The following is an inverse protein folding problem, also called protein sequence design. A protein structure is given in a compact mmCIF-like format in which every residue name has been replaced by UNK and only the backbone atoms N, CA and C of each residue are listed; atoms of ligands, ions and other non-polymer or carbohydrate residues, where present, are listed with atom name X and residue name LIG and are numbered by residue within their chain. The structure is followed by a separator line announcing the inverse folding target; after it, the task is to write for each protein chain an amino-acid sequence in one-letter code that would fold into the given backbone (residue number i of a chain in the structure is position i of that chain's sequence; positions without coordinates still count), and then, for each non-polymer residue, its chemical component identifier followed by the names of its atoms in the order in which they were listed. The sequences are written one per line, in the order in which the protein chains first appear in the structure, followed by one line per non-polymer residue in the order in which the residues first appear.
data_IF_013495402807
#
_entry.id   IF_013495402807
#
_cell.length_a   1.000
_cell.length_b   1.000
_cell.length_c   1.000
_cell.angle_alpha   90.00
_cell.angle_beta   90.00
_cell.angle_gamma   90.00
#
_symmetry.space_group_name_H-M   'P 1'
#
loop_
_entity.id
_entity.type
_entity.pdbx_description
1 polymer ?
#
# COMPACT_ATOMS: atom_id res chain seq x y z
N UNK A 1 -21.14 13.81 -21.59
CA UNK A 1 -20.79 13.35 -22.90
C UNK A 1 -20.94 11.80 -23.43
N UNK A 2 -21.33 10.96 -24.46
CA UNK A 2 -22.17 9.82 -24.40
C UNK A 2 -20.71 9.04 -24.31
N UNK A 3 -21.01 8.18 -23.43
CA UNK A 3 -19.95 7.21 -23.28
C UNK A 3 -20.19 5.55 -24.25
N UNK A 4 -19.57 5.16 -25.21
CA UNK A 4 -19.82 4.23 -25.80
C UNK A 4 -20.02 2.94 -24.66
N UNK A 5 -20.76 1.98 -25.05
CA UNK A 5 -20.86 0.64 -24.04
C UNK A 5 -19.51 -0.13 -24.15
N UNK A 6 -18.79 0.04 -24.91
CA UNK A 6 -17.19 -0.73 -25.15
C UNK A 6 -17.01 0.09 -24.21
N UNK A 7 -16.86 0.81 -23.64
CA UNK A 7 -15.31 2.08 -22.94
C UNK A 7 -16.07 1.84 -21.99
N UNK A 8 -17.23 1.62 -20.99
CA UNK A 8 -17.66 1.26 -20.69
C UNK A 8 -17.26 -0.26 -19.62
N UNK A 9 -17.64 -1.03 -20.48
CA UNK A 9 -17.46 -2.79 -20.28
C UNK A 9 -15.74 -2.52 -20.40
N UNK A 10 -14.76 -1.77 -21.12
CA UNK A 10 -13.61 -1.88 -20.94
C UNK A 10 -12.83 -0.98 -19.29
N UNK A 11 -13.38 -0.23 -19.36
CA UNK A 11 -13.35 0.69 -17.82
C UNK A 11 -13.34 -0.58 -16.48
N UNK A 12 -14.57 -1.23 -16.62
CA UNK A 12 -14.77 -1.87 -15.55
C UNK A 12 -13.99 -2.91 -15.74
N UNK A 13 -13.40 -3.76 -16.78
CA UNK A 13 -12.95 -5.15 -16.78
C UNK A 13 -11.50 -4.76 -15.95
N UNK A 14 -10.71 -3.02 -16.75
CA UNK A 14 -9.71 -2.85 -16.08
C UNK A 14 -9.61 -2.58 -14.55
N UNK A 15 -11.01 -2.09 -13.93
CA UNK A 15 -11.25 -2.20 -12.60
C UNK A 15 -10.99 -3.31 -11.71
N UNK A 16 -11.51 -4.25 -12.36
CA UNK A 16 -11.76 -5.99 -12.03
C UNK A 16 -10.40 -6.26 -12.03
N UNK A 17 -9.43 -6.27 -13.13
CA UNK A 17 -7.67 -6.40 -13.04
C UNK A 17 -7.03 -5.95 -12.11
N UNK A 18 -7.31 -4.80 -12.22
CA UNK A 18 -6.14 -4.22 -11.11
C UNK A 18 -6.30 -4.34 -9.47
N UNK A 19 -7.67 -4.35 -9.37
CA UNK A 19 -8.41 -5.31 -7.69
C UNK A 19 -7.68 -6.51 -7.91
N UNK A 20 -7.70 -7.20 -8.50
CA UNK A 20 -7.40 -9.00 -8.34
C UNK A 20 -5.96 -9.12 -8.96
N UNK A 21 -5.36 -8.40 -9.45
CA UNK A 21 -3.75 -8.39 -10.07
C UNK A 21 -2.98 -9.31 -9.15
N UNK A 22 -3.19 -8.93 -7.63
CA UNK A 22 -2.10 -9.81 -6.98
C UNK A 22 -2.24 -11.18 -6.59
N UNK A 23 -3.60 -11.98 -7.40
CA UNK A 23 -4.13 -13.23 -7.42
C UNK A 23 -3.70 -13.78 -8.75
N UNK A 24 -3.43 -12.83 -9.50
CA UNK A 24 -3.16 -12.97 -10.93
C UNK A 24 -1.58 -13.24 -11.41
N UNK A 25 -0.91 -13.04 -10.59
CA UNK A 25 0.56 -12.86 -10.16
C UNK A 25 1.07 -14.17 -10.18
N UNK A 26 1.60 -14.87 -11.42
CA UNK A 26 1.97 -16.13 -11.04
C UNK A 26 3.69 -16.30 -10.88
N UNK A 27 4.10 -17.66 -10.32
CA UNK A 27 5.53 -17.45 -10.21
C UNK A 27 6.31 -17.77 -11.52
N UNK A 28 5.68 -18.10 -12.59
CA UNK A 28 6.66 -18.31 -14.09
C UNK A 28 6.10 -16.62 -14.58
N UNK A 29 5.29 -15.65 -14.25
CA UNK A 29 5.20 -13.99 -14.70
C UNK A 29 6.24 -13.29 -13.83
N UNK A 30 6.47 -13.68 -12.43
CA UNK A 30 7.78 -12.97 -12.13
C UNK A 30 9.00 -13.74 -12.75
N UNK A 31 9.46 -14.55 -12.89
CA UNK A 31 10.34 -15.44 -13.29
C UNK A 31 10.51 -14.64 -14.98
N UNK A 32 10.26 -14.50 -16.05
CA UNK A 32 9.76 -13.68 -17.06
C UNK A 32 9.93 -12.02 -16.72
N UNK A 33 9.53 -11.57 -15.73
CA UNK A 33 10.34 -10.13 -15.40
C UNK A 33 11.61 -9.92 -14.94
N UNK A 34 11.71 -11.44 -14.09
CA UNK A 34 12.93 -10.90 -13.74
C UNK A 34 14.23 -11.67 -14.87
N UNK A 35 14.38 -12.12 -15.62
CA UNK A 35 14.66 -12.74 -17.03
C UNK A 35 15.42 -11.42 -17.87
N UNK A 36 14.03 -11.11 -17.47
CA UNK A 36 13.67 -9.35 -18.96
C UNK A 36 14.72 -8.24 -17.70
N UNK A 37 14.56 -7.86 -17.22
CA UNK A 37 15.79 -6.85 -16.17
C UNK A 37 16.53 -7.71 -16.20
N UNK A 38 16.90 -8.94 -16.24
CA UNK A 38 18.73 -9.55 -16.08
C UNK A 38 19.27 -9.34 -17.19
N UNK A 39 18.89 -9.14 -18.62
CA UNK A 39 19.41 -8.62 -19.66
C UNK A 39 20.05 -7.32 -20.15
N UNK A 40 19.64 -6.47 -18.68
CA UNK A 40 20.13 -4.81 -18.91
C UNK A 40 21.13 -4.78 -17.76
N UNK A 41 20.54 -5.28 -16.51
CA UNK A 41 20.69 -5.45 -15.11
C UNK A 41 21.11 -6.44 -14.33
N UNK A 42 22.19 -7.47 -15.07
CA UNK A 42 22.38 -8.84 -14.08
C UNK A 42 22.65 -9.15 -13.27
N UNK A 43 23.98 -8.14 -12.53
CA UNK A 43 24.87 -7.75 -11.32
C UNK A 43 23.13 -7.42 -10.09
N UNK A 44 22.25 -7.23 -10.73
CA UNK A 44 20.91 -6.60 -9.34
C UNK A 44 20.46 -7.78 -9.13
N UNK A 45 20.03 -8.54 -10.33
CA UNK A 45 19.00 -9.97 -10.45
C UNK A 45 19.62 -10.70 -9.48
N UNK A 46 21.39 -11.29 -10.37
CA UNK A 46 22.22 -11.92 -9.86
C UNK A 46 22.71 -12.17 -8.09
N UNK A 47 22.83 -10.65 -7.64
CA UNK A 47 22.99 -10.45 -6.60
C UNK A 47 21.66 -10.67 -5.39
N UNK A 48 20.14 -10.27 -6.18
CA UNK A 48 19.16 -10.96 -5.21
C UNK A 48 18.74 -12.54 -5.27
N UNK A 49 18.40 -13.21 -6.46
CA UNK A 49 17.79 -14.15 -6.59
C UNK A 49 19.09 -15.21 -7.27
N UNK A 50 19.04 -16.35 -7.42
CA UNK A 50 18.87 -16.83 -5.76
C UNK A 50 19.44 -16.64 -4.30
N UNK A 51 20.45 -15.68 -4.53
CA UNK A 51 21.63 -15.45 -3.47
C UNK A 51 20.84 -14.99 -2.34
N UNK A 52 20.16 -13.94 -1.90
CA UNK A 52 19.28 -13.83 -0.93
C UNK A 52 18.53 -13.85 -0.73
N UNK A 53 17.34 -14.15 -1.38
CA UNK A 53 15.68 -14.48 -1.20
C UNK A 53 15.23 -15.75 -2.92
N UNK A 54 14.65 -15.96 -2.57
CA UNK A 54 13.87 -17.05 -3.68
C UNK A 54 12.65 -16.01 -4.13
N UNK A 55 13.09 -16.62 -5.83
CA UNK A 55 11.51 -15.59 -6.75
C UNK A 55 9.88 -16.21 -6.30
N UNK A 56 9.57 -17.46 -5.35
CA UNK A 56 8.84 -17.24 -4.18
C UNK A 56 8.67 -15.60 -3.33
N UNK A 57 10.17 -15.47 -2.77
CA UNK A 57 9.24 -13.96 -1.81
C UNK A 57 9.31 -12.84 -2.66
N UNK A 58 9.96 -12.52 -3.64
CA UNK A 58 9.64 -11.50 -4.39
C UNK A 58 9.01 -11.57 -5.54
N UNK A 59 7.76 -13.06 -5.30
CA UNK A 59 6.36 -12.85 -5.97
C UNK A 59 5.70 -12.61 -4.39
N UNK A 60 6.09 -12.63 -3.45
CA UNK A 60 5.26 -12.03 -2.10
C UNK A 60 5.38 -10.68 -2.53
N UNK A 61 6.40 -10.34 -2.22
CA UNK A 61 6.53 -8.49 -1.74
C UNK A 61 5.79 -7.91 -3.47
N UNK A 62 5.76 -8.73 -4.84
CA UNK A 62 5.35 -8.15 -5.87
C UNK A 62 3.68 -8.23 -5.27
N UNK A 63 3.39 -9.43 -4.91
CA UNK A 63 1.77 -9.13 -4.81
C UNK A 63 1.14 -8.35 -3.71
N UNK A 64 2.29 -8.29 -2.56
CA UNK A 64 1.60 -6.93 -2.00
C UNK A 64 1.38 -5.93 -2.38
N UNK A 65 2.63 -5.71 -2.85
CA UNK A 65 2.44 -4.21 -3.99
C UNK A 65 0.81 -3.81 -4.57
N UNK A 66 1.03 -5.32 -5.52
CA UNK A 66 -0.20 -5.00 -6.13
C UNK A 66 -1.44 -5.21 -5.27
N UNK A 67 -1.67 -5.85 -4.27
CA UNK A 67 -3.00 -6.03 -3.43
C UNK A 67 -3.41 -4.45 -2.55
N UNK A 68 -2.30 -3.64 -2.98
CA UNK A 68 -2.47 -2.54 -2.72
C UNK A 68 -2.59 -1.17 -3.83
N UNK A 69 -2.86 -1.55 -4.35
CA UNK A 69 -2.94 -1.10 -6.24
C UNK A 69 -1.29 -0.61 -6.67
N UNK A 70 -0.48 -0.45 -5.51
CA UNK A 70 1.34 -0.01 -5.98
C UNK A 70 1.74 -1.07 -6.97
N UNK A 71 2.10 0.04 -8.77
CA UNK A 71 2.35 -0.62 -10.11
C UNK A 71 3.90 -0.80 -9.49
N UNK A 72 4.44 -2.32 -10.43
CA UNK A 72 5.46 -3.17 -10.14
C UNK A 72 6.09 -2.54 -11.55
N UNK A 73 5.72 -1.61 -11.97
CA UNK A 73 7.11 -0.93 -13.30
C UNK A 73 8.15 -0.83 -12.84
N UNK A 74 8.52 -0.37 -12.01
CA UNK A 74 9.59 0.29 -11.57
C UNK A 74 10.32 -1.00 -10.92
N UNK A 75 10.78 -2.02 -11.51
CA UNK A 75 11.43 -2.99 -11.39
C UNK A 75 12.50 -3.11 -10.61
N UNK A 76 13.40 -2.00 -11.43
CA UNK A 76 14.44 -2.17 -10.95
C UNK A 76 14.91 -1.57 -9.29
N UNK A 77 14.21 -0.21 -9.42
CA UNK A 77 13.95 0.58 -7.71
C UNK A 77 13.63 -0.97 -7.35
N UNK A 78 12.65 -1.67 -7.25
CA UNK A 78 12.06 -2.97 -6.36
C UNK A 78 13.55 -3.85 -5.93
N UNK A 79 13.69 -4.15 -6.90
CA UNK A 79 15.25 -5.25 -6.81
C UNK A 79 16.32 -4.75 -6.24
N UNK A 80 16.65 -3.26 -6.47
CA UNK A 80 17.96 -2.83 -5.64
C UNK A 80 17.79 -2.30 -4.33
N UNK A 81 15.96 -2.44 -3.98
CA UNK A 81 15.95 -2.23 -2.47
C UNK A 81 15.94 -3.52 -1.93
N UNK A 82 15.40 -4.44 -2.51
CA UNK A 82 15.37 -6.15 -1.97
C UNK A 82 17.19 -6.47 -2.07
N UNK A 83 18.02 -5.83 -2.72
CA UNK A 83 19.01 -6.61 -2.52
C UNK A 83 19.80 -5.53 -1.08
N UNK A 84 19.39 -4.24 -0.94
CA UNK A 84 19.66 -3.51 0.46
C UNK A 84 19.55 -4.28 1.28
N UNK A 85 17.94 -4.70 1.40
CA UNK A 85 17.47 -5.14 3.00
C UNK A 85 17.40 -6.75 3.02
N UNK A 86 17.14 -7.55 1.81
CA UNK A 86 16.90 -8.99 2.04
C UNK A 86 18.24 -9.76 2.97
N UNK A 87 19.57 -8.98 3.19
CA UNK A 87 20.38 -9.99 4.07
C UNK A 87 19.87 -9.67 5.34
N UNK A 88 19.71 -8.71 5.98
CA UNK A 88 19.17 -7.92 7.11
C UNK A 88 17.55 -8.41 7.21
N UNK A 89 16.42 -8.55 6.63
CA UNK A 89 15.27 -8.89 6.85
C UNK A 89 14.49 -10.28 5.67
N UNK A 90 14.48 -10.93 6.14
CA UNK A 90 13.59 -12.05 5.63
C UNK A 90 12.21 -12.25 5.75
N UNK A 91 11.61 -11.08 5.99
CA UNK A 91 9.83 -11.17 6.35
C UNK A 91 9.50 -10.02 5.14
N UNK A 92 8.36 -11.01 4.00
CA UNK A 92 7.92 -10.28 2.97
C UNK A 92 7.25 -9.02 3.24
N UNK A 93 6.85 -9.27 4.33
CA UNK A 93 5.72 -7.78 4.54
C UNK A 93 6.49 -6.39 5.04
N UNK A 94 7.60 -7.01 6.20
CA UNK A 94 8.86 -6.06 5.86
C UNK A 94 9.54 -5.28 4.82
N UNK A 95 10.15 -6.45 3.95
CA UNK A 95 10.57 -5.76 2.69
C UNK A 95 9.48 -5.26 1.99
N UNK A 96 8.12 -5.49 1.92
CA UNK A 96 7.44 -4.52 1.00
C UNK A 96 7.36 -3.30 1.52
N UNK A 97 7.14 -2.84 3.08
CA UNK A 97 7.49 -1.63 3.32
C UNK A 97 8.76 -0.73 3.15
N UNK A 98 9.58 -1.29 3.19
CA UNK A 98 10.89 -0.93 2.68
C UNK A 98 11.05 -0.36 0.67
N UNK A 99 10.35 -1.54 0.29
CA UNK A 99 10.09 -1.53 -1.32
C UNK A 99 8.93 -0.28 -1.41
N UNK A 100 8.20 -0.10 -0.86
CA UNK A 100 6.94 1.39 -0.72
C UNK A 100 7.48 1.94 -0.72
N UNK A 101 8.24 2.68 0.54
CA UNK A 101 8.95 3.80 0.94
C UNK A 101 10.21 4.34 -0.78
N UNK A 102 10.89 3.16 -1.07
CA UNK A 102 11.84 3.71 -2.38
C UNK A 102 10.99 3.73 -3.47
N UNK A 103 9.83 3.21 -4.01
CA UNK A 103 8.66 3.88 -4.78
C UNK A 103 7.67 5.13 -4.63
N UNK A 104 8.12 6.14 -3.29
CA UNK A 104 7.61 6.94 -2.46
C UNK A 104 7.20 7.79 -3.86
N UNK A 105 7.90 8.11 -4.79
CA UNK A 105 7.86 8.97 -6.54
C UNK A 105 6.74 8.34 -6.64
N UNK A 106 6.36 7.01 -7.53
CA UNK A 106 5.56 6.14 -8.04
C UNK A 106 4.54 6.54 -7.43
N UNK A 107 4.55 6.39 -5.86
CA UNK A 107 2.86 6.44 -5.23
C UNK A 107 2.40 7.96 -5.12
N UNK A 108 3.35 8.55 -5.02
CA UNK A 108 2.83 9.82 -4.65
C UNK A 108 2.10 10.43 -6.06
N UNK A 109 2.18 9.90 -7.06
CA UNK A 109 2.07 10.21 -8.21
C UNK A 109 0.80 9.99 -9.06
N UNK A 110 0.00 8.82 -8.31
CA UNK A 110 -0.87 8.06 -8.48
C UNK A 110 -2.01 8.65 -7.75
N UNK A 111 -1.60 9.34 -6.76
CA UNK A 111 -2.36 10.04 -5.66
C UNK A 111 -2.65 11.47 -5.57
N UNK A 112 -1.64 12.63 -6.35
CA UNK A 112 -1.73 13.85 -6.46
C UNK A 112 -3.37 14.44 -6.98
N UNK A 113 -3.95 15.07 -6.72
CA UNK A 113 -4.66 16.10 -7.12
C UNK A 113 -3.84 17.02 -8.46
N UNK A 114 -4.53 17.48 -9.32
CA UNK A 114 -4.37 18.25 -10.31
C UNK A 114 -3.54 19.56 -9.64
N UNK A 115 -3.38 19.71 -8.88
CA UNK A 115 -2.61 21.26 -8.39
C UNK A 115 -1.23 20.72 -8.05
N UNK A 116 -1.04 19.06 -7.96
CA UNK A 116 -0.20 18.37 -7.34
C UNK A 116 0.60 18.43 -5.77
N UNK A 117 -0.86 18.75 -5.20
CA UNK A 117 -1.31 17.95 -3.51
C UNK A 117 -1.53 16.80 -3.63
N UNK A 118 -1.49 16.25 -2.50
CA UNK A 118 -2.62 14.39 -2.25
C UNK A 118 -3.45 14.89 -0.91
N UNK A 119 -4.61 14.83 -1.25
CA UNK A 119 -5.77 15.44 -0.05
C UNK A 119 -5.60 14.09 0.80
N UNK A 120 -5.30 13.76 2.42
CA UNK A 120 -5.44 12.84 3.10
C UNK A 120 -6.09 12.97 4.59
N UNK A 121 -6.84 11.81 4.78
CA UNK A 121 -7.15 11.40 6.15
C UNK A 121 -5.92 11.50 6.81
N UNK A 122 -5.71 12.64 8.41
CA UNK A 122 -4.20 12.05 9.22
C UNK A 122 -4.93 11.45 10.30
N UNK A 123 -4.13 10.54 10.98
CA UNK A 123 -4.10 9.29 12.23
C UNK A 123 -3.96 10.72 13.09
N UNK A 124 -5.22 10.27 14.43
CA UNK A 124 -4.44 11.17 15.42
C UNK A 124 -3.21 9.99 15.95
N UNK A 125 -2.40 10.87 17.08
CA UNK A 125 -1.20 9.76 17.61
C UNK A 125 -1.99 8.96 18.80
N UNK A 126 -2.86 8.84 19.55
CA UNK A 126 -3.10 7.99 20.48
C UNK A 126 -4.19 7.02 19.88
N UNK A 127 -4.58 7.36 18.23
CA UNK A 127 -5.26 6.17 17.52
C UNK A 127 -3.92 5.32 16.63
N UNK A 128 -3.12 5.91 16.34
CA UNK A 128 -1.96 5.13 16.26
C UNK A 128 -1.73 4.06 17.42
N UNK A 129 -1.38 5.15 18.54
CA UNK A 129 -0.67 4.14 19.84
C UNK A 129 -1.46 2.82 20.20
N UNK A 130 -2.93 2.99 20.00
CA UNK A 130 -4.29 2.19 20.26
C UNK A 130 -3.83 0.78 18.80
N UNK A 131 -3.32 1.14 18.02
CA UNK A 131 -3.11 -0.20 16.96
C UNK A 131 -1.87 -0.51 17.12
N UNK A 132 -0.56 0.38 17.10
CA UNK A 132 0.20 -0.47 17.57
C UNK A 132 0.19 -1.08 18.52
N UNK A 133 -0.07 -0.81 20.03
CA UNK A 133 -0.45 -1.78 21.06
C UNK A 133 -1.21 -3.28 20.39
N UNK A 134 -2.04 -2.67 19.71
CA UNK A 134 -2.98 -3.67 19.21
C UNK A 134 -1.81 -5.40 18.34
N UNK A 135 -1.18 -4.48 17.93
CA UNK A 135 -0.70 -5.30 17.19
C UNK A 135 0.74 -6.50 17.09
N UNK A 136 0.19 -7.39 16.89
CA UNK A 136 0.97 -8.41 17.02
C UNK A 136 1.74 -9.18 16.21
N UNK A 137 3.20 -9.32 16.34
CA UNK A 137 3.64 -9.65 15.08
C UNK A 137 3.52 -11.32 15.44
N UNK A 138 3.52 -12.33 13.84
CA UNK A 138 3.59 -13.98 13.91
C UNK A 138 4.15 -14.39 13.05
N UNK A 139 4.55 -15.92 12.90
CA UNK A 139 4.59 -15.99 11.55
C UNK A 139 4.19 -16.20 10.32
N UNK A 140 2.94 -15.56 10.61
CA UNK A 140 1.83 -15.87 9.34
C UNK A 140 2.41 -13.93 8.96
N UNK A 141 2.74 -13.27 9.62
CA UNK A 141 3.31 -11.66 9.54
C UNK A 141 2.44 -11.29 10.49
N UNK A 142 1.96 -9.49 10.69
CA UNK A 142 0.97 -9.11 11.56
C UNK A 142 -0.10 -9.28 11.66
N UNK A 143 -0.42 -9.18 12.88
CA UNK A 143 -1.91 -9.53 13.22
C UNK A 143 -2.27 -8.05 14.37
N UNK A 144 -3.57 -7.59 13.66
CA UNK A 144 -4.22 -6.29 14.65
C UNK A 144 -5.72 -6.68 15.24
N UNK A 145 -5.32 -6.74 16.83
CA UNK A 145 -6.28 -7.09 17.75
C UNK A 145 -6.77 -6.27 18.55
N UNK A 146 -7.35 -5.28 18.02
CA UNK A 146 -8.58 -4.30 18.53
C UNK A 146 -9.51 -4.41 19.29
N UNK A 147 -10.11 -4.06 20.46
CA UNK A 147 -10.83 -4.58 20.78
C UNK A 147 -12.53 -3.93 20.06
N UNK A 148 -13.43 -4.88 20.51
CA UNK A 148 -14.14 -4.30 19.48
C UNK A 148 -15.33 -3.34 19.21
N UNK A 149 -15.20 -2.85 20.50
CA UNK A 149 -15.97 -0.96 20.27
C UNK A 149 -15.22 -0.76 20.17
N UNK A 150 -13.73 -0.24 20.68
CA UNK A 150 -12.67 0.51 20.12
C UNK A 150 -12.77 0.78 18.36
N UNK A 151 -13.27 -0.64 18.03
CA UNK A 151 -13.38 -0.98 16.39
C UNK A 151 -14.31 -0.44 15.38
N UNK A 152 -15.40 -1.01 16.74
CA UNK A 152 -16.45 -0.20 16.15
C UNK A 152 -16.92 1.62 15.94
N UNK A 153 -16.05 2.09 16.67
CA UNK A 153 -15.94 3.67 16.98
C UNK A 153 -14.88 4.48 15.86
N UNK A 154 -14.05 3.38 15.79
CA UNK A 154 -12.99 3.81 14.93
C UNK A 154 -13.33 4.14 13.38
N UNK A 155 -14.21 2.68 13.57
CA UNK A 155 -14.52 2.32 11.67
C UNK A 155 -15.96 3.15 11.40
N UNK A 156 -16.64 3.69 12.44
CA UNK A 156 -17.84 5.22 12.38
C UNK A 156 -17.02 6.04 11.51
N UNK A 157 -16.44 6.59 12.80
CA UNK A 157 -15.38 8.01 12.48
C UNK A 157 -14.71 7.72 11.35
N UNK A 158 -13.78 6.42 10.50
CA UNK A 158 -13.71 6.34 9.33
C UNK A 158 -14.24 6.82 8.02
N UNK A 159 -15.52 5.69 8.31
CA UNK A 159 -16.37 5.94 7.40
C UNK A 159 -17.39 7.66 7.08
N UNK A 160 -17.21 8.02 7.87
CA UNK A 160 -17.34 9.57 8.02
C UNK A 160 -16.36 10.46 6.87
N UNK A 161 -15.39 10.49 7.48
CA UNK A 161 -14.29 11.05 6.64
C UNK A 161 -13.95 10.32 5.26
N UNK A 162 -14.50 8.84 4.71
CA UNK A 162 -14.38 8.08 3.97
C UNK A 162 -15.28 8.76 2.93
N UNK A 163 -16.63 8.79 3.24
CA UNK A 163 -17.70 9.18 2.36
C UNK A 163 -17.11 10.98 2.32
N UNK A 164 -16.98 11.57 3.32
CA UNK A 164 -16.79 12.91 2.69
C UNK A 164 -15.65 13.50 1.47
N UNK A 165 -14.88 12.44 1.64
CA UNK A 165 -13.72 12.77 0.39
C UNK A 165 -14.68 12.02 -0.88
N UNK A 166 -15.04 10.96 -0.87
CA UNK A 166 -16.11 10.78 -1.87
C UNK A 166 -17.11 11.55 -2.32
N UNK A 167 -17.67 12.39 -1.13
CA UNK A 167 -18.43 13.92 -1.86
C UNK A 167 -17.81 14.41 -2.72
N UNK A 168 -16.54 14.60 -2.98
CA UNK A 168 -15.84 15.65 -2.98
C UNK A 168 -15.23 15.26 -4.53
N UNK A 169 -15.70 13.81 -4.78
CA UNK A 169 -14.83 13.25 -5.74
C UNK A 169 -12.99 12.99 -5.37
N UNK A 170 -12.86 13.01 -4.07
CA UNK A 170 -11.92 12.88 -3.74
C UNK A 170 -11.27 10.96 -3.61
N UNK A 171 -9.99 10.58 -4.20
CA UNK A 171 -9.72 9.18 -3.53
C UNK A 171 -9.51 9.12 -2.03
N UNK A 172 -10.42 8.31 -1.15
CA UNK A 172 -10.12 8.32 0.24
C UNK A 172 -8.54 8.30 0.50
N UNK A 173 -7.90 8.59 0.97
CA UNK A 173 -5.86 8.34 1.79
C UNK A 173 -6.07 8.48 3.30
N UNK A 174 -5.96 7.18 3.71
CA UNK A 174 -5.21 7.62 5.31
C UNK A 174 -3.77 7.42 5.26
N UNK A 175 -3.87 8.41 6.17
CA UNK A 175 -1.85 8.94 6.51
C UNK A 175 -1.33 8.50 7.43
N UNK A 176 -0.25 7.52 7.87
CA UNK A 176 -0.28 7.12 8.97
C UNK A 176 1.26 7.31 9.35
N UNK A 177 1.69 6.67 10.44
CA UNK A 177 2.90 6.93 10.68
C UNK A 177 3.67 5.50 10.13
N UNK A 178 5.02 5.23 9.56
CA UNK A 178 5.14 4.19 8.96
C UNK A 178 5.01 2.79 9.96
N UNK A 179 5.33 2.97 11.13
CA UNK A 179 5.12 1.67 12.25
C UNK A 179 4.08 1.13 12.31
N UNK A 180 2.73 1.67 11.76
CA UNK A 180 1.11 1.24 11.93
C UNK A 180 0.79 1.26 10.70
N UNK A 181 0.95 1.79 9.30
CA UNK A 181 0.50 2.03 8.29
C UNK A 181 0.22 0.27 7.37
N UNK A 182 1.16 -1.05 7.58
CA UNK A 182 0.58 -2.22 7.05
C UNK A 182 -0.39 -2.47 8.46
N UNK A 183 -0.60 -1.97 9.72
CA UNK A 183 -1.44 -2.69 10.49
C UNK A 183 -2.53 -1.89 10.47
N UNK A 184 -2.72 0.00 9.99
CA UNK A 184 -4.12 -0.29 9.46
C UNK A 184 -4.82 -0.09 8.11
N UNK A 185 -3.68 -0.93 7.20
CA UNK A 185 -4.14 -1.25 5.84
C UNK A 185 -4.67 -2.57 5.86
N UNK A 186 -4.43 -3.60 7.02
CA UNK A 186 -4.76 -4.80 7.29
C UNK A 186 -6.28 -4.85 8.02
N UNK A 187 -6.11 -3.86 9.07
CA UNK A 187 -7.68 -3.49 9.87
C UNK A 187 -8.65 -3.15 8.69
N UNK A 188 -8.80 -2.35 8.22
CA UNK A 188 -8.99 -1.56 7.35
C UNK A 188 -9.72 -2.17 5.88
N UNK A 189 -9.05 -3.15 5.46
CA UNK A 189 -9.31 -3.62 4.12
C UNK A 189 -10.74 -4.13 3.73
N UNK A 190 -11.13 -5.03 4.64
CA UNK A 190 -11.94 -5.62 4.70
C UNK A 190 -13.71 -4.80 4.53
N UNK A 191 -13.90 -3.83 5.43
CA UNK A 191 -14.24 -3.04 5.32
C UNK A 191 -14.57 -1.11 4.69
N UNK A 192 -13.43 -1.00 4.13
CA UNK A 192 -13.13 -0.30 3.38
C UNK A 192 -11.96 -0.12 2.16
N UNK A 193 -12.68 -1.06 1.65
CA UNK A 193 -11.54 -2.03 0.14
C UNK A 193 -10.90 -0.86 -1.23
N UNK A 194 -11.32 0.23 -0.67
CA UNK A 194 -10.76 1.97 -1.79
C UNK A 194 -10.20 2.22 -0.97
N UNK A 195 -10.11 2.42 0.31
CA UNK A 195 -9.52 3.28 1.43
C UNK A 195 -7.76 2.65 0.89
N UNK A 196 -7.36 3.71 0.21
CA UNK A 196 -5.67 3.73 0.49
C UNK A 196 -5.01 3.95 1.52
N UNK A 197 -4.00 3.53 2.20
CA UNK A 197 -3.43 3.79 3.22
C UNK A 197 -1.77 3.87 2.93
N UNK A 198 -1.42 5.35 3.53
CA UNK A 198 -0.21 5.63 3.01
C UNK A 198 0.72 5.97 4.57
N UNK A 199 2.25 5.66 4.49
CA UNK A 199 2.50 6.29 5.48
C UNK A 199 3.19 7.32 5.08
N UNK A 200 4.08 8.68 5.83
CA UNK A 200 4.60 9.71 5.65
C UNK A 200 5.99 9.23 4.97
N UNK A 201 6.91 8.25 5.23
CA UNK A 201 7.49 7.35 4.34
C UNK A 201 7.69 7.60 2.97
N UNK A 202 6.20 7.71 2.35
CA UNK A 202 6.14 7.29 1.01
C UNK A 202 5.90 8.95 0.44
N UNK A 203 5.88 9.85 1.49
CA UNK A 203 5.50 11.33 0.59
C UNK A 203 7.37 11.58 0.69
N UNK A 204 7.55 11.86 -0.44
CA UNK A 204 8.33 12.68 -1.35
C UNK A 204 8.57 14.06 -1.19
N UNK A 205 9.78 14.50 -0.95
CA UNK A 205 9.97 16.26 -0.70
C UNK A 205 9.10 16.85 -2.04
N UNK A 206 8.65 17.53 -1.08
CA UNK A 206 7.88 18.45 -2.12
C UNK A 206 6.47 18.74 -2.69
N UNK A 207 5.89 17.89 -1.82
CA UNK A 207 4.45 16.95 -2.13
C UNK A 207 3.71 17.59 -0.97
N UNK A 208 2.67 18.94 -0.83
CA UNK A 208 2.01 19.41 -0.03
C UNK A 208 0.71 18.07 0.27
N UNK A 209 0.55 18.21 1.37
CA UNK A 209 -0.63 16.97 1.60
C UNK A 209 -1.34 18.62 2.21
N UNK A 210 -2.85 18.08 2.06
CA UNK A 210 -3.96 19.01 2.79
C UNK A 210 -4.28 17.60 3.27
N UNK A 211 -4.67 17.89 4.38
CA UNK A 211 -5.36 17.45 5.39
C UNK A 211 -6.74 17.64 5.47
N UNK A 212 -8.26 16.50 4.98
CA UNK A 212 -9.25 16.84 5.08
C UNK A 212 -10.00 16.25 6.74
N UNK A 213 -9.53 15.81 7.42
CA UNK A 213 -9.73 15.53 8.36
C UNK A 213 -8.90 14.74 9.34
N UNK A 214 -8.61 14.25 10.83
CA UNK A 214 -8.62 13.67 11.36
C UNK A 214 -8.85 12.28 11.92
N UNK A 215 -8.52 11.22 12.06
CA UNK A 215 -9.37 10.12 12.07
C UNK A 215 -8.55 9.90 14.01
N UNK A 216 -9.55 10.64 14.65
CA UNK A 216 -9.85 10.66 16.21
C UNK A 216 -11.03 9.37 16.80
N UNK A 217 -10.63 8.55 17.84
CA UNK A 217 -11.52 7.94 18.59
C UNK A 217 -11.81 8.98 19.86
N UNK A 218 -12.92 9.30 20.61
CA UNK A 218 -13.39 10.28 20.34
C UNK A 218 -13.02 9.72 22.11
N UNK A 219 -12.24 10.85 23.15
CA UNK A 219 -12.80 10.54 24.74
C UNK A 219 -14.33 11.05 24.60
N UNK A 220 -15.10 10.68 25.13
CA UNK A 220 -16.04 11.28 25.93
C UNK A 220 -15.37 11.43 27.31
N UNK A 221 -15.10 12.69 27.96
CA UNK A 221 -14.26 13.28 28.90
C UNK A 221 -13.70 12.80 29.71
#
# INVERSE_FOLDING_TARGET
TVIEASAVLATHLTEVIKSNAHEILGRQDVQNLLDNIKKNYPAVVEGVVPQQISVGMVQKVLQNLLRERVPIKDLLTIMETLADYASLVKDTETLTEYVRHALGRTICQLYKNQDGSISVITVDPKVEQMVAESTQQTPGGITVAVEPEKLQRLFAKLNELVELMNSEGQQPILLSSPNVRLAFRKLTEAQFPQLVVLSYNEIVPGVELYSKGVLKIGNED
#
